data_IF_233291023203
#
_entry.id   IF_233291023203
#
_cell.length_a   1.000
_cell.length_b   1.000
_cell.length_c   1.000
_cell.angle_alpha   90.00
_cell.angle_beta   90.00
_cell.angle_gamma   90.00
#
_symmetry.space_group_name_H-M   'P 1'
#
loop_
_entity.id
_entity.type
_entity.pdbx_description
1 polymer ?
#
# COMPACT_ATOMS: atom_id res chain seq x y z
N UNK A 1 29.28 34.90 -49.24
CA UNK A 1 30.09 33.65 -48.81
C UNK A 1 29.60 32.61 -48.22
N UNK A 2 28.63 31.46 -49.16
CA UNK A 2 28.01 30.76 -47.93
C UNK A 2 28.48 29.14 -48.09
N UNK A 3 28.98 28.56 -47.37
CA UNK A 3 29.98 27.62 -47.26
C UNK A 3 28.77 26.41 -46.95
N UNK A 4 29.00 25.45 -48.27
CA UNK A 4 28.10 24.10 -48.67
C UNK A 4 28.26 23.32 -47.62
N UNK A 5 27.78 22.71 -46.88
CA UNK A 5 28.03 21.49 -45.87
C UNK A 5 27.58 20.36 -46.86
N UNK A 6 28.71 19.44 -47.11
CA UNK A 6 28.31 17.92 -47.67
C UNK A 6 27.48 17.02 -46.98
N UNK A 7 26.40 16.24 -47.85
CA UNK A 7 25.52 15.37 -47.38
C UNK A 7 26.34 14.13 -46.83
N UNK A 8 25.80 13.84 -45.95
CA UNK A 8 26.10 12.19 -45.16
C UNK A 8 25.67 10.92 -45.98
N UNK A 9 26.21 10.37 -47.00
CA UNK A 9 26.13 9.04 -47.14
C UNK A 9 25.84 7.59 -46.21
N UNK A 10 24.38 7.45 -46.61
CA UNK A 10 24.19 6.44 -45.52
C UNK A 10 24.53 5.00 -45.91
N UNK A 11 25.26 4.93 -45.08
CA UNK A 11 25.83 3.07 -45.02
C UNK A 11 24.89 2.42 -44.51
N UNK A 12 23.85 1.08 -45.48
CA UNK A 12 23.42 0.13 -44.91
C UNK A 12 24.29 -0.43 -44.04
N UNK A 13 24.51 -1.07 -42.74
CA UNK A 13 25.59 -2.01 -42.02
C UNK A 13 24.27 -3.09 -42.71
N UNK A 14 25.44 -4.17 -42.88
CA UNK A 14 24.91 -5.38 -42.96
C UNK A 14 24.56 -6.46 -42.03
N UNK A 15 23.45 -6.77 -42.15
CA UNK A 15 23.16 -7.84 -40.34
C UNK A 15 23.99 -8.78 -40.33
N UNK A 16 24.12 -8.78 -38.96
CA UNK A 16 25.42 -9.81 -38.95
C UNK A 16 24.54 -11.44 -39.05
N UNK A 17 25.07 -12.15 -39.81
CA UNK A 17 24.18 -13.58 -39.45
C UNK A 17 25.06 -14.33 -38.27
N UNK A 18 23.67 -14.20 -37.20
CA UNK A 18 24.28 -15.38 -35.94
C UNK A 18 24.21 -16.66 -37.00
N UNK A 19 25.07 -17.29 -36.11
CA UNK A 19 24.45 -18.97 -36.73
C UNK A 19 23.60 -19.77 -35.58
N UNK A 20 22.53 -20.15 -36.11
CA UNK A 20 21.59 -20.38 -35.19
C UNK A 20 21.65 -21.34 -34.28
N UNK A 21 21.09 -21.88 -32.90
CA UNK A 21 21.55 -22.44 -31.78
C UNK A 21 21.11 -23.77 -32.06
N UNK A 22 22.03 -24.96 -31.98
CA UNK A 22 21.88 -26.26 -32.08
C UNK A 22 20.46 -27.05 -31.36
N UNK A 23 19.85 -26.18 -30.53
CA UNK A 23 19.18 -27.00 -29.70
C UNK A 23 17.52 -26.08 -30.08
N UNK A 24 17.41 -25.72 -30.97
CA UNK A 24 16.61 -25.06 -31.63
C UNK A 24 16.24 -26.26 -33.12
N UNK A 25 15.05 -27.40 -33.14
CA UNK A 25 15.65 -28.02 -34.07
C UNK A 25 15.61 -27.43 -35.75
N UNK A 26 15.64 -28.37 -36.60
CA UNK A 26 15.21 -27.64 -38.18
C UNK A 26 14.58 -27.25 -38.84
N UNK A 27 13.25 -27.19 -37.87
CA UNK A 27 12.12 -25.88 -38.53
C UNK A 27 12.28 -24.81 -38.73
N UNK A 28 11.75 -24.50 -39.53
CA UNK A 28 11.49 -23.01 -40.70
C UNK A 28 11.01 -21.96 -39.61
N UNK A 29 11.67 -21.20 -38.78
CA UNK A 29 11.31 -20.25 -38.00
C UNK A 29 10.64 -19.05 -38.27
N UNK A 30 10.67 -18.70 -39.91
CA UNK A 30 10.66 -17.86 -41.02
C UNK A 30 8.69 -17.25 -40.27
N UNK A 31 8.84 -16.48 -39.30
CA UNK A 31 7.75 -15.43 -39.16
C UNK A 31 6.99 -15.25 -40.41
N UNK A 32 6.03 -16.17 -41.34
CA UNK A 32 4.76 -15.97 -42.13
C UNK A 32 4.28 -14.51 -41.67
N UNK A 33 4.23 -13.66 -42.64
CA UNK A 33 3.13 -12.40 -43.08
C UNK A 33 2.23 -12.79 -43.77
N UNK A 34 0.94 -12.13 -43.17
CA UNK A 34 -0.09 -12.16 -44.48
C UNK A 34 -0.15 -11.14 -45.04
N UNK A 35 0.34 -11.34 -46.39
CA UNK A 35 0.76 -10.33 -47.78
C UNK A 35 -0.29 -9.23 -47.65
N UNK A 36 -1.95 -9.83 -47.42
CA UNK A 36 -2.25 -8.46 -47.60
C UNK A 36 -2.61 -7.34 -46.14
N UNK A 37 -2.39 -7.84 -44.91
CA UNK A 37 -2.56 -7.19 -43.42
C UNK A 37 -1.09 -6.62 -43.33
N UNK A 38 0.01 -6.95 -43.54
CA UNK A 38 1.66 -7.26 -42.88
C UNK A 38 1.81 -7.92 -41.63
N UNK A 39 0.84 -8.51 -41.21
CA UNK A 39 0.53 -9.21 -39.88
C UNK A 39 1.33 -10.54 -39.23
N UNK A 40 1.56 -10.99 -38.49
CA UNK A 40 2.23 -12.45 -38.51
C UNK A 40 1.32 -13.08 -38.34
N UNK A 41 1.31 -14.08 -39.35
CA UNK A 41 0.42 -15.35 -39.13
C UNK A 41 0.82 -16.48 -38.01
N UNK A 42 0.09 -16.93 -36.80
CA UNK A 42 0.68 -17.71 -35.95
C UNK A 42 0.30 -18.60 -36.76
N UNK A 43 1.19 -20.11 -36.98
CA UNK A 43 0.53 -21.82 -37.19
C UNK A 43 -0.41 -22.03 -35.71
N UNK A 44 -1.19 -22.52 -35.90
CA UNK A 44 -2.04 -23.11 -35.16
C UNK A 44 -3.32 -22.26 -34.36
N UNK A 45 -3.60 -21.25 -35.26
CA UNK A 45 -4.16 -20.04 -34.61
C UNK A 45 -5.53 -20.99 -35.17
N UNK A 46 -6.82 -21.39 -34.38
CA UNK A 46 -8.19 -21.96 -35.16
C UNK A 46 -8.15 -22.87 -35.56
N UNK A 47 -7.05 -24.19 -35.71
CA UNK A 47 -6.81 -25.48 -35.81
C UNK A 47 -7.18 -25.89 -34.65
N UNK A 48 -8.47 -26.60 -34.62
CA UNK A 48 -8.89 -27.77 -33.82
C UNK A 48 -8.19 -29.07 -33.16
N UNK A 49 -6.98 -28.92 -32.38
CA UNK A 49 -6.58 -30.05 -31.74
C UNK A 49 -7.46 -30.91 -32.23
N UNK A 50 -7.18 -32.47 -33.64
CA UNK A 50 -8.16 -33.29 -34.07
C UNK A 50 -7.64 -34.52 -32.86
N UNK A 51 -7.58 -33.97 -31.60
CA UNK A 51 -6.83 -35.31 -30.88
C UNK A 51 -8.08 -35.94 -29.74
N UNK A 52 -8.50 -36.58 -29.70
CA UNK A 52 -9.86 -37.31 -29.22
C UNK A 52 -9.50 -37.42 -27.76
N UNK A 53 -8.66 -37.49 -27.24
CA UNK A 53 -8.54 -37.03 -25.46
C UNK A 53 -8.68 -35.50 -24.97
N UNK A 54 -9.02 -34.54 -25.71
CA UNK A 54 -9.50 -33.10 -25.53
C UNK A 54 -11.23 -33.08 -25.74
N UNK A 55 -11.80 -33.94 -25.66
CA UNK A 55 -13.18 -33.21 -26.07
C UNK A 55 -13.69 -32.75 -24.48
N UNK A 56 -13.45 -31.73 -24.68
CA UNK A 56 -14.36 -30.74 -23.40
C UNK A 56 -15.51 -30.47 -23.90
N UNK A 57 -16.25 -31.32 -23.16
CA UNK A 57 -17.95 -31.66 -22.72
C UNK A 57 -18.27 -30.27 -22.58
N UNK A 58 -18.84 -29.84 -23.35
CA UNK A 58 -19.64 -28.91 -23.80
C UNK A 58 -20.93 -29.25 -23.98
N UNK A 59 -21.76 -29.43 -22.96
CA UNK A 59 -22.94 -29.77 -23.09
C UNK A 59 -23.72 -28.78 -23.63
N UNK A 60 -23.99 -28.70 -24.64
CA UNK A 60 -24.84 -27.58 -25.18
C UNK A 60 -26.74 -27.74 -24.87
N UNK A 61 -26.62 -26.73 -23.97
CA UNK A 61 -28.22 -26.88 -23.26
C UNK A 61 -29.18 -26.48 -24.73
N UNK A 62 -29.23 -27.34 -25.06
CA UNK A 62 -30.75 -27.00 -26.27
C UNK A 62 -32.02 -26.41 -25.37
N UNK A 63 -32.18 -24.87 -25.72
CA UNK A 63 -33.21 -24.50 -25.69
C UNK A 63 -34.12 -24.33 -26.38
N UNK A 64 -35.02 -25.73 -26.25
CA UNK A 64 -35.94 -25.58 -27.08
C UNK A 64 -36.89 -24.90 -26.05
N UNK A 65 -37.69 -23.50 -27.00
CA UNK A 65 -38.78 -22.90 -26.77
C UNK A 65 -39.09 -21.97 -27.04
N UNK A 66 -38.80 -21.80 -28.51
CA UNK A 66 -39.53 -20.35 -28.77
C UNK A 66 -40.35 -20.74 -30.45
N UNK A 67 -41.41 -21.09 -30.37
CA UNK A 67 -41.49 -21.10 -31.63
C UNK A 67 -42.22 -19.55 -32.63
N UNK A 68 -41.31 -18.84 -33.53
CA UNK A 68 -41.77 -18.13 -34.36
C UNK A 68 -42.45 -18.56 -35.99
N UNK A 69 -43.72 -19.31 -35.67
CA UNK A 69 -44.17 -18.90 -37.05
C UNK A 69 -44.06 -17.87 -37.87
N UNK A 70 -43.43 -17.52 -38.97
CA UNK A 70 -43.25 -16.76 -39.93
C UNK A 70 -43.25 -17.53 -41.24
N UNK A 71 -44.32 -17.93 -42.22
CA UNK A 71 -44.23 -18.07 -43.80
C UNK A 71 -43.94 -17.42 -44.33
N UNK A 72 -42.82 -18.00 -45.36
CA UNK A 72 -42.64 -17.05 -46.56
C UNK A 72 -42.11 -18.15 -47.30
N UNK A 73 -42.78 -18.59 -48.22
CA UNK A 73 -42.54 -19.17 -49.63
C UNK A 73 -41.42 -18.40 -50.27
N UNK A 74 -40.53 -19.25 -51.07
CA UNK A 74 -39.85 -18.51 -52.87
C UNK A 74 -38.19 -17.92 -51.95
N UNK A 75 -37.49 -18.69 -52.79
CA UNK A 75 -35.96 -17.69 -52.97
C UNK A 75 -34.66 -18.77 -52.69
N UNK A 76 -34.28 -18.94 -53.50
CA UNK A 76 -33.11 -19.70 -53.70
C UNK A 76 -31.99 -19.10 -52.71
N UNK A 77 -31.18 -20.43 -52.10
CA UNK A 77 -29.81 -20.34 -52.29
C UNK A 77 -29.01 -19.41 -51.58
N UNK A 78 -29.38 -18.47 -50.34
CA UNK A 78 -28.50 -17.50 -49.81
C UNK A 78 -27.75 -18.31 -48.09
N UNK A 79 -26.61 -19.00 -48.18
CA UNK A 79 -26.27 -19.25 -46.72
C UNK A 79 -26.28 -18.46 -45.28
N UNK A 80 -27.52 -18.19 -44.38
CA UNK A 80 -27.66 -17.31 -43.68
C UNK A 80 -26.13 -17.73 -42.99
N UNK A 81 -25.53 -16.35 -42.92
CA UNK A 81 -24.59 -16.29 -41.61
C UNK A 81 -24.90 -16.29 -40.34
N UNK A 82 -24.70 -17.35 -39.50
CA UNK A 82 -24.72 -17.83 -38.38
C UNK A 82 -24.58 -16.85 -37.64
N UNK A 83 -25.61 -15.58 -36.40
CA UNK A 83 -25.37 -14.22 -36.68
C UNK A 83 -24.16 -14.81 -35.17
N UNK A 84 -23.14 -14.28 -35.23
CA UNK A 84 -21.62 -14.44 -34.13
C UNK A 84 -22.72 -13.87 -32.97
N UNK A 85 -22.70 -14.57 -32.11
CA UNK A 85 -22.89 -14.17 -30.72
C UNK A 85 -22.22 -12.86 -30.27
N UNK A 86 -22.98 -12.00 -30.00
CA UNK A 86 -22.48 -10.95 -29.79
C UNK A 86 -21.30 -11.29 -28.03
N UNK A 87 -19.88 -11.49 -27.89
CA UNK A 87 -19.86 -12.31 -26.71
C UNK A 87 -19.98 -10.97 -25.42
N UNK A 88 -20.51 -11.47 -24.78
CA UNK A 88 -20.93 -10.45 -23.01
C UNK A 88 -19.73 -9.79 -22.93
N UNK A 89 -20.11 -8.18 -22.81
CA UNK A 89 -18.95 -7.85 -22.23
C UNK A 89 -18.24 -8.25 -20.90
N UNK A 90 -17.45 -8.27 -20.91
CA UNK A 90 -16.49 -8.66 -19.85
C UNK A 90 -16.62 -7.93 -18.99
N UNK A 91 -16.86 -8.67 -17.39
CA UNK A 91 -17.38 -7.84 -16.27
C UNK A 91 -16.64 -6.82 -16.13
N UNK A 92 -17.10 -5.89 -15.77
CA UNK A 92 -16.70 -4.36 -15.31
C UNK A 92 -15.31 -5.04 -14.02
N UNK A 93 -13.93 -4.51 -14.61
CA UNK A 93 -13.26 -4.69 -13.73
C UNK A 93 -13.38 -4.21 -12.08
N UNK A 94 -13.51 -5.02 -10.95
CA UNK A 94 -13.72 -4.35 -9.30
C UNK A 94 -13.40 -2.51 -9.42
N UNK A 95 -13.81 -1.79 -9.07
CA UNK A 95 -13.98 -0.61 -8.91
C UNK A 95 -12.07 -0.58 -7.86
N UNK A 96 -11.48 -1.18 -8.75
CA UNK A 96 -10.26 -0.84 -7.19
C UNK A 96 -10.15 0.48 -6.96
N UNK A 97 -10.01 0.92 -5.73
CA UNK A 97 -10.04 1.81 -5.13
C UNK A 97 -8.42 2.63 -5.55
N UNK A 98 -8.33 3.92 -5.79
CA UNK A 98 -7.58 4.01 -6.41
C UNK A 98 -7.12 4.76 -5.19
N UNK A 99 -5.51 3.85 -4.98
CA UNK A 99 -4.35 4.25 -3.57
C UNK A 99 -4.94 6.12 -3.82
N UNK A 100 -5.03 6.68 -2.38
CA UNK A 100 -5.15 7.97 -2.45
C UNK A 100 -3.71 8.65 -3.31
N UNK A 101 -3.52 9.26 -3.90
CA UNK A 101 -2.16 9.46 -4.67
C UNK A 101 -1.61 10.28 -3.98
N UNK A 102 -2.64 11.04 -2.77
CA UNK A 102 -1.58 11.54 -1.36
C UNK A 102 -2.17 11.27 -0.86
N UNK A 103 -2.44 10.53 0.07
CA UNK A 103 -2.83 10.46 1.12
C UNK A 103 -2.97 12.05 2.25
N UNK A 104 -3.85 12.00 2.59
CA UNK A 104 -4.95 13.73 3.22
C UNK A 104 -3.44 14.16 3.71
N UNK A 105 -3.02 14.95 3.90
CA UNK A 105 -2.06 15.72 4.21
C UNK A 105 -1.99 15.39 5.77
N UNK A 106 -1.12 15.07 6.52
CA UNK A 106 -0.94 15.20 7.72
C UNK A 106 -1.18 17.16 8.78
N UNK A 107 -2.36 17.48 9.09
CA UNK A 107 -2.24 18.34 9.76
C UNK A 107 -0.89 18.77 10.09
N UNK A 108 -0.29 19.69 9.78
CA UNK A 108 0.89 19.82 10.36
C UNK A 108 0.74 20.68 11.32
N UNK A 109 1.55 19.59 12.69
CA UNK A 109 1.11 20.34 13.74
C UNK A 109 2.45 21.56 14.17
N UNK A 110 1.66 22.44 14.25
CA UNK A 110 1.96 23.95 14.25
C UNK A 110 3.19 23.79 14.81
N UNK A 111 4.41 24.61 14.61
CA UNK A 111 5.70 24.29 15.58
C UNK A 111 5.36 24.55 17.25
N UNK A 112 5.79 23.93 17.79
CA UNK A 112 5.99 23.51 19.12
C UNK A 112 6.58 24.91 19.38
N UNK A 113 5.46 25.84 20.17
CA UNK A 113 6.38 27.60 20.52
C UNK A 113 7.24 27.50 21.53
N UNK A 114 8.31 27.90 21.01
CA UNK A 114 9.55 28.29 21.90
C UNK A 114 9.07 28.56 23.55
N UNK A 115 10.01 27.40 23.89
CA UNK A 115 9.61 27.32 25.54
C UNK A 115 9.62 28.75 26.35
N UNK A 116 9.48 29.81 26.20
CA UNK A 116 9.34 30.67 27.02
C UNK A 116 8.70 30.56 28.65
N UNK A 117 9.10 30.22 29.39
CA UNK A 117 9.28 29.45 31.10
C UNK A 117 8.74 30.90 31.36
N UNK A 118 7.14 31.16 31.78
CA UNK A 118 6.31 31.51 32.70
C UNK A 118 4.96 32.76 31.85
N UNK A 119 3.97 32.01 31.56
CA UNK A 119 2.71 32.54 31.79
C UNK A 119 1.72 31.58 31.53
N UNK A 120 1.17 31.01 32.70
CA UNK A 120 -0.32 29.95 32.33
C UNK A 120 -1.34 30.77 31.37
N UNK A 121 -1.00 31.00 30.37
CA UNK A 121 -2.36 31.08 29.38
C UNK A 121 -3.37 30.08 28.92
N UNK A 122 -4.22 30.51 30.29
CA UNK A 122 -5.58 29.40 30.12
C UNK A 122 -6.19 29.51 29.11
N UNK A 123 -5.88 28.41 27.95
CA UNK A 123 -6.77 28.74 26.67
C UNK A 123 -8.23 28.37 27.45
N UNK A 124 -8.99 28.93 26.28
CA UNK A 124 -11.05 28.90 26.73
C UNK A 124 -11.31 28.35 25.20
N UNK A 125 -11.27 26.90 25.87
CA UNK A 125 -12.35 26.59 24.44
C UNK A 125 -13.71 26.31 24.11
N UNK A 126 -13.74 26.81 23.62
CA UNK A 126 -15.48 27.37 22.61
C UNK A 126 -16.08 26.30 21.89
N UNK A 127 -17.26 25.46 22.08
CA UNK A 127 -17.17 24.34 21.24
C UNK A 127 -18.89 24.56 21.03
N UNK A 128 -19.53 24.81 19.60
CA UNK A 128 -20.44 25.67 19.04
C UNK A 128 -21.03 24.18 18.62
N UNK A 129 -22.41 23.60 18.57
CA UNK A 129 -23.17 22.73 17.88
C UNK A 129 -23.82 23.29 16.91
N UNK A 130 -23.99 23.54 15.64
CA UNK A 130 -24.62 24.13 14.55
C UNK A 130 -25.44 23.15 14.04
N UNK A 131 -26.92 23.05 14.46
CA UNK A 131 -27.56 21.94 13.57
C UNK A 131 -27.96 21.96 12.51
N UNK A 132 -27.70 21.06 11.50
CA UNK A 132 -28.13 20.69 10.39
C UNK A 132 -28.93 21.08 9.39
N UNK A 133 -28.96 22.31 8.80
CA UNK A 133 -29.77 22.85 8.06
C UNK A 133 -30.04 24.62 8.79
N UNK A 134 -29.15 25.25 9.39
CA UNK A 134 -29.42 26.71 9.85
C UNK A 134 -28.58 27.50 8.61
N UNK A 135 -29.48 28.28 8.34
CA UNK A 135 -29.19 29.17 7.07
C UNK A 135 -30.10 30.42 7.84
N UNK A 136 -28.50 30.99 8.68
CA UNK A 136 -28.70 33.11 9.42
C UNK A 136 -27.53 33.25 9.52
N UNK A 137 -27.21 34.42 9.97
CA UNK A 137 -26.57 34.92 10.79
C UNK A 137 -26.29 34.14 12.17
N UNK A 138 -25.59 33.79 12.70
CA UNK A 138 -25.07 33.16 14.13
C UNK A 138 -24.22 34.54 14.87
N UNK A 139 -24.97 34.82 15.35
CA UNK A 139 -24.30 36.13 16.66
C UNK A 139 -23.81 35.82 17.74
N UNK A 140 -22.78 35.32 18.41
CA UNK A 140 -22.26 35.08 19.41
C UNK A 140 -21.78 36.26 20.29
N UNK A 141 -22.56 36.49 21.19
CA UNK A 141 -22.25 37.47 22.29
C UNK A 141 -21.26 36.55 23.62
N UNK A 142 -20.27 36.95 23.63
CA UNK A 142 -19.04 36.37 24.78
C UNK A 142 -19.09 38.14 25.72
N UNK A 143 -19.86 37.96 26.93
CA UNK A 143 -19.91 39.00 27.79
C UNK A 143 -18.26 38.61 28.66
N UNK A 144 -17.63 39.97 28.87
CA UNK A 144 -16.65 39.53 29.17
C UNK A 144 -15.99 39.35 30.48
N UNK A 145 -17.33 40.20 31.25
CA UNK A 145 -17.53 39.45 32.89
C UNK A 145 -17.50 38.13 33.05
N UNK A 146 -17.81 37.21 31.98
CA UNK A 146 -17.74 35.49 32.45
C UNK A 146 -16.06 34.91 32.61
N UNK A 147 -15.70 35.82 31.70
CA UNK A 147 -14.14 34.90 31.70
C UNK A 147 -13.36 35.21 32.60
N UNK A 148 -13.35 36.97 33.20
CA UNK A 148 -12.77 37.05 34.74
C UNK A 148 -13.27 36.02 35.70
N UNK A 149 -12.71 34.93 36.41
CA UNK A 149 -13.63 33.82 37.05
C UNK A 149 -14.15 34.73 38.29
N UNK A 150 -15.19 35.36 38.40
CA UNK A 150 -15.99 35.70 39.74
C UNK A 150 -15.99 34.96 40.35
N UNK A 151 -14.78 34.94 42.06
CA UNK A 151 -15.12 33.60 43.04
C UNK A 151 -16.55 33.66 43.52
N UNK A 152 -17.25 32.37 43.14
CA UNK A 152 -19.17 32.72 43.79
C UNK A 152 -19.36 33.35 45.12
N UNK A 153 -20.10 34.03 44.85
CA UNK A 153 -20.71 34.67 46.13
C UNK A 153 -21.05 33.72 46.76
N UNK A 154 -21.37 33.60 48.13
CA UNK A 154 -22.01 32.63 48.75
C UNK A 154 -23.40 32.78 48.87
N UNK A 155 -24.11 31.48 48.66
CA UNK A 155 -25.51 31.31 47.84
C UNK A 155 -26.06 31.03 49.60
N UNK A 156 -27.41 31.84 50.06
CA UNK A 156 -27.96 31.19 50.98
C UNK A 156 -28.74 30.32 50.61
N UNK A 157 -28.32 29.37 51.66
CA UNK A 157 -29.12 28.21 52.46
C UNK A 157 -30.76 28.23 51.78
N UNK A 158 -31.02 27.04 50.91
CA UNK A 158 -32.39 26.72 50.72
C UNK A 158 -32.24 24.95 50.53
N UNK A 159 -33.62 24.86 51.79
CA UNK A 159 -34.58 23.69 51.73
C UNK A 159 -33.50 22.68 50.78
N UNK A 160 -33.67 21.08 51.01
CA UNK A 160 -34.09 19.63 51.18
C UNK A 160 -35.27 19.41 50.31
N UNK A 161 -35.24 19.12 49.07
CA UNK A 161 -36.19 17.64 49.05
C UNK A 161 -35.78 17.10 48.61
N UNK A 162 -36.26 15.77 49.24
CA UNK A 162 -35.74 14.40 48.60
C UNK A 162 -36.57 13.60 48.24
N UNK A 163 -35.69 13.22 46.60
CA UNK A 163 -36.51 11.77 46.14
C UNK A 163 -35.07 10.90 44.94
N UNK A 164 -35.49 9.81 45.39
CA UNK A 164 -35.17 8.76 44.90
C UNK A 164 -34.16 8.15 44.37
N UNK A 165 -33.01 7.90 44.76
CA UNK A 165 -32.88 5.97 43.78
C UNK A 165 -33.21 5.90 42.27
N UNK A 166 -31.60 5.87 41.35
CA UNK A 166 -31.48 4.87 40.63
C UNK A 166 -30.28 4.64 39.72
N UNK A 167 -29.44 3.81 40.03
CA UNK A 167 -28.31 2.87 39.40
C UNK A 167 -27.16 3.72 38.77
N UNK A 168 -25.98 3.34 39.53
CA UNK A 168 -24.56 3.36 38.71
C UNK A 168 -24.73 3.07 36.95
N UNK A 169 -24.10 3.74 36.52
CA UNK A 169 -23.54 3.54 34.78
C UNK A 169 -22.20 3.38 35.08
N UNK A 170 -21.38 2.48 34.55
CA UNK A 170 -19.85 2.07 34.60
C UNK A 170 -19.74 2.68 33.11
N UNK A 171 -18.41 3.22 33.17
CA UNK A 171 -17.93 3.86 31.73
C UNK A 171 -17.54 2.23 30.93
N UNK A 172 -17.82 2.09 30.14
CA UNK A 172 -17.49 1.21 29.32
C UNK A 172 -17.03 1.58 27.72
N UNK A 173 -15.65 1.81 27.81
CA UNK A 173 -15.04 1.97 26.41
C UNK A 173 -15.09 0.89 25.54
N UNK A 174 -16.03 1.32 24.59
CA UNK A 174 -15.76 0.00 23.58
C UNK A 174 -16.66 0.02 22.51
N UNK A 175 -16.47 0.46 21.70
CA UNK A 175 -17.06 1.08 20.32
C UNK A 175 -17.20 -0.32 19.49
N UNK A 176 -17.77 -1.37 19.86
CA UNK A 176 -18.33 -2.61 19.39
C UNK A 176 -19.37 -1.53 17.80
N UNK A 177 -19.04 -1.57 16.73
CA UNK A 177 -19.59 -1.28 15.57
C UNK A 177 -20.75 -3.19 15.37
N UNK A 178 -21.93 -2.69 15.63
CA UNK A 178 -22.98 -3.68 15.49
C UNK A 178 -23.15 -3.67 14.29
N UNK A 179 -22.57 -4.10 13.34
CA UNK A 179 -22.88 -4.58 12.16
C UNK A 179 -24.21 -5.59 12.53
N UNK A 180 -25.34 -5.21 12.13
CA UNK A 180 -26.60 -6.00 12.11
C UNK A 180 -26.11 -6.65 11.02
N UNK A 181 -26.62 -8.15 11.46
CA UNK A 181 -26.25 -9.24 10.18
C UNK A 181 -27.46 -8.97 9.39
N UNK A 182 -27.05 -8.53 8.45
CA UNK A 182 -27.94 -8.45 7.04
C UNK A 182 -28.44 -9.92 6.78
N UNK A 183 -29.43 -9.74 7.36
CA UNK A 183 -30.73 -10.70 6.82
C UNK A 183 -30.33 -11.30 5.77
N UNK A 184 -29.49 -12.72 5.51
CA UNK A 184 -29.22 -13.29 3.94
C UNK A 184 -30.50 -13.21 3.72
N UNK A 185 -30.74 -12.60 2.86
CA UNK A 185 -31.88 -13.15 1.75
C UNK A 185 -32.05 -14.60 1.80
N UNK A 186 -32.60 -15.40 2.03
CA UNK A 186 -32.95 -16.70 1.33
C UNK A 186 -32.72 -16.47 0.11
N UNK A 187 -31.98 -16.56 -1.03
CA UNK A 187 -31.62 -17.02 -1.80
C UNK A 187 -31.99 -18.48 -1.80
N UNK A 188 -33.20 -18.78 -2.00
CA UNK A 188 -33.64 -20.69 -2.30
C UNK A 188 -32.72 -20.62 -3.72
N UNK A 189 -31.36 -21.15 -3.58
CA UNK A 189 -30.49 -22.01 -4.16
C UNK A 189 -31.55 -23.19 -4.64
N UNK A 190 -32.04 -22.56 -5.70
CA UNK A 190 -33.07 -24.14 -6.22
C UNK A 190 -31.96 -25.21 -6.51
N UNK A 191 -32.62 -25.88 -5.73
CA UNK A 191 -31.72 -27.17 -5.60
C UNK A 191 -31.48 -28.07 -6.69
N UNK A 192 -30.38 -27.82 -7.73
CA UNK A 192 -29.72 -28.32 -8.85
C UNK A 192 -28.78 -29.52 -8.09
N UNK A 193 -29.56 -30.91 -7.29
CA UNK A 193 -29.46 -31.86 -7.04
C UNK A 193 -28.21 -32.46 -7.50
N UNK A 194 -27.61 -31.22 -8.04
CA UNK A 194 -26.25 -31.93 -8.69
C UNK A 194 -24.70 -32.56 -7.65
N UNK A 195 -25.24 -33.73 -7.15
CA UNK A 195 -24.56 -34.75 -6.48
C UNK A 195 -23.32 -34.42 -7.24
N UNK A 196 -22.40 -33.75 -7.23
CA UNK A 196 -20.89 -34.07 -7.72
C UNK A 196 -20.36 -34.23 -6.70
N UNK A 197 -20.22 -35.89 -6.11
CA UNK A 197 -19.41 -36.32 -5.56
C UNK A 197 -18.09 -35.87 -5.44
N UNK A 198 -18.13 -35.37 -4.31
CA UNK A 198 -16.41 -34.70 -3.59
C UNK A 198 -15.78 -36.09 -4.39
N UNK A 199 -14.53 -35.61 -5.13
CA UNK A 199 -13.73 -36.17 -5.30
C UNK A 199 -12.58 -35.99 -3.91
N UNK A 200 -12.75 -36.96 -3.16
CA UNK A 200 -11.94 -37.62 -2.26
C UNK A 200 -10.70 -37.64 -2.43
N UNK A 201 -10.05 -37.92 -3.85
CA UNK A 201 -8.58 -37.70 -4.08
C UNK A 201 -8.15 -36.62 -4.47
N UNK A 202 -8.79 -35.50 -3.95
CA UNK A 202 -8.38 -33.64 -4.38
C UNK A 202 -8.30 -33.14 -2.97
N UNK A 203 -6.72 -33.26 -2.61
CA UNK A 203 -6.44 -32.82 -1.28
C UNK A 203 -6.82 -31.31 -1.93
N UNK A 204 -7.19 -30.20 -0.82
CA UNK A 204 -6.92 -29.05 -1.00
C UNK A 204 -5.68 -28.39 -0.11
N UNK A 205 -5.51 -27.32 -0.26
CA UNK A 205 -4.30 -26.84 0.30
C UNK A 205 -4.27 -26.36 2.19
N UNK A 206 -5.80 -26.70 2.36
CA UNK A 206 -6.14 -26.09 3.90
C UNK A 206 -6.26 -27.71 4.27
N UNK A 207 -6.41 -28.85 3.75
CA UNK A 207 -5.58 -30.35 4.45
C UNK A 207 -4.42 -30.77 4.85
N UNK A 208 -3.16 -29.31 3.94
CA UNK A 208 -2.46 -30.19 4.24
C UNK A 208 -1.58 -29.50 5.62
N UNK A 209 -0.92 -30.26 6.50
CA UNK A 209 -0.33 -30.17 8.01
C UNK A 209 0.12 -28.83 7.69
N UNK A 210 0.20 -28.28 8.96
CA UNK A 210 0.26 -26.48 9.05
C UNK A 210 1.66 -26.60 9.08
N UNK A 211 2.41 -27.15 8.87
CA UNK A 211 4.12 -27.50 8.98
C UNK A 211 4.49 -27.55 7.43
N UNK A 212 4.32 -27.77 6.56
CA UNK A 212 4.02 -27.94 5.46
C UNK A 212 3.28 -26.63 4.63
N UNK A 213 2.55 -26.47 5.36
CA UNK A 213 1.48 -24.79 4.60
C UNK A 213 2.99 -23.98 5.06
N UNK A 214 3.46 -23.80 6.28
CA UNK A 214 4.21 -22.56 6.77
C UNK A 214 5.88 -23.19 5.99
N UNK A 215 5.97 -23.95 5.53
CA UNK A 215 7.30 -24.46 4.33
C UNK A 215 7.05 -23.70 3.01
N UNK A 216 5.85 -24.04 2.43
CA UNK A 216 5.27 -23.12 1.46
C UNK A 216 5.31 -21.92 1.58
N UNK A 217 5.12 -21.18 2.73
CA UNK A 217 5.02 -19.47 2.86
C UNK A 217 6.40 -19.30 3.30
N UNK A 218 7.32 -20.06 3.46
CA UNK A 218 8.60 -19.49 3.63
C UNK A 218 9.28 -19.69 2.03
N UNK A 219 8.63 -20.52 1.52
CA UNK A 219 9.48 -20.54 -0.38
C UNK A 219 8.91 -19.63 -0.58
N UNK A 220 7.83 -19.28 -0.97
CA UNK A 220 6.82 -17.90 -1.03
C UNK A 220 7.35 -16.56 -0.91
N UNK A 221 7.23 -16.66 0.22
CA UNK A 221 7.09 -15.13 1.07
C UNK A 221 8.55 -14.79 1.30
N UNK A 222 9.69 -15.60 1.75
CA UNK A 222 11.10 -15.27 2.24
C UNK A 222 11.71 -15.23 1.47
N UNK A 223 12.60 -14.07 1.59
CA UNK A 223 13.83 -13.89 0.34
C UNK A 223 15.11 -13.72 1.04
N UNK A 224 16.20 -14.14 0.61
CA UNK A 224 17.25 -13.95 1.02
C UNK A 224 17.91 -12.54 0.69
N UNK A 225 17.59 -12.10 0.42
CA UNK A 225 17.82 -10.09 -0.09
C UNK A 225 16.60 -9.58 0.55
N UNK A 226 17.03 -8.38 0.78
CA UNK A 226 16.17 -7.21 1.69
C UNK A 226 15.56 -6.67 1.00
N UNK A 227 14.07 -6.31 0.91
CA UNK A 227 12.92 -6.03 0.30
C UNK A 227 13.44 -4.55 0.12
N UNK A 228 13.94 -3.84 -0.88
CA UNK A 228 13.88 -3.07 -1.02
C UNK A 228 12.85 -1.67 -2.08
N UNK A 229 12.33 -0.50 -1.35
CA UNK A 229 11.17 0.06 -1.70
C UNK A 229 11.85 0.94 -2.50
N UNK A 230 12.87 1.86 -2.51
CA UNK A 230 13.43 2.51 -3.60
C UNK A 230 14.06 1.64 -5.20
N UNK A 231 13.84 0.58 -5.20
CA UNK A 231 14.25 -0.60 -6.58
C UNK A 231 13.47 -1.53 -6.07
N UNK A 232 12.44 -1.34 -6.37
CA UNK A 232 10.95 -2.62 -6.38
C UNK A 232 11.44 -3.84 -7.32
N UNK A 233 12.83 -4.54 -7.24
CA UNK A 233 13.44 -5.44 -8.47
C UNK A 233 12.58 -6.87 -7.83
N UNK A 234 12.02 -6.97 -6.40
CA UNK A 234 11.88 -8.26 -5.97
C UNK A 234 10.67 -8.32 -5.46
N UNK A 235 9.68 -7.34 -6.02
CA UNK A 235 7.96 -7.47 -5.46
C UNK A 235 7.57 -8.51 -6.00
N UNK A 236 7.97 -8.99 -7.04
CA UNK A 236 7.57 -10.16 -8.01
C UNK A 236 6.88 -11.28 -6.88
N UNK A 237 7.09 -11.42 -5.78
CA UNK A 237 6.48 -12.16 -4.25
C UNK A 237 5.27 -11.90 -3.82
N UNK A 238 4.17 -11.59 -4.49
CA UNK A 238 3.18 -11.00 -4.56
C UNK A 238 2.42 -11.05 -3.28
N UNK A 239 2.54 -10.40 -2.06
CA UNK A 239 1.19 -10.76 -1.14
C UNK A 239 -0.06 -10.71 -1.71
N UNK A 240 -0.48 -11.31 -3.28
CA UNK A 240 -1.57 -11.72 -3.84
C UNK A 240 -2.04 -13.02 -3.24
N UNK A 241 -0.66 -13.89 -2.96
CA UNK A 241 -1.54 -15.07 -2.29
C UNK A 241 -2.14 -14.85 -1.06
N UNK A 242 -1.51 -13.80 -0.09
CA UNK A 242 -2.49 -13.69 1.64
C UNK A 242 -3.44 -13.06 1.06
N UNK A 243 -4.15 -12.45 -0.43
CA UNK A 243 -5.84 -12.20 -0.90
C UNK A 243 -6.64 -13.67 -0.93
N UNK A 244 -5.96 -14.80 -0.87
CA UNK A 244 -6.83 -15.70 -1.33
C UNK A 244 -7.88 -16.08 -0.27
N UNK A 245 -7.42 -16.46 0.89
CA UNK A 245 -8.42 -17.11 1.66
C UNK A 245 -7.69 -16.09 3.30
N UNK A 246 -8.87 -16.16 4.00
CA UNK A 246 -8.52 -15.67 6.06
C UNK A 246 -7.43 -16.77 6.70
N UNK A 247 -7.63 -17.66 6.36
CA UNK A 247 -6.50 -18.77 6.83
C UNK A 247 -5.39 -18.46 6.18
N UNK A 248 -5.10 -18.17 4.86
CA UNK A 248 -3.81 -18.33 4.61
C UNK A 248 -3.06 -16.37 4.90
N UNK A 249 -4.07 -16.02 5.30
CA UNK A 249 -3.98 -14.26 5.44
C UNK A 249 -3.17 -14.42 6.53
N UNK A 250 -3.75 -15.41 7.65
CA UNK A 250 -3.18 -15.31 8.86
C UNK A 250 -2.21 -15.81 9.32
N UNK A 251 -2.00 -16.93 8.89
CA UNK A 251 -0.76 -17.64 8.67
C UNK A 251 0.21 -17.09 8.27
N UNK A 252 0.27 -16.63 6.64
CA UNK A 252 1.03 -16.50 5.86
C UNK A 252 1.69 -14.81 6.44
N UNK A 253 0.54 -13.80 6.81
CA UNK A 253 1.39 -12.59 7.04
C UNK A 253 2.47 -12.08 7.87
N UNK A 254 2.57 -13.45 9.34
CA UNK A 254 3.36 -13.65 10.07
C UNK A 254 5.02 -13.91 9.46
N UNK A 255 4.76 -15.06 8.69
CA UNK A 255 5.88 -15.12 7.84
C UNK A 255 6.53 -14.29 7.00
N UNK A 256 5.86 -13.52 6.27
CA UNK A 256 6.52 -12.24 4.99
C UNK A 256 6.45 -11.39 5.59
N UNK A 257 6.57 -11.02 6.96
CA UNK A 257 6.74 -9.38 7.78
C UNK A 257 7.86 -10.23 8.55
N UNK A 258 7.96 -11.14 9.46
CA UNK A 258 8.43 -11.01 10.42
C UNK A 258 9.91 -12.04 10.42
N UNK A 259 10.00 -12.91 9.35
CA UNK A 259 11.44 -13.35 8.85
C UNK A 259 11.74 -12.69 7.48
N UNK A 260 11.08 -11.30 6.68
CA UNK A 260 11.97 -10.84 5.98
C UNK A 260 13.05 -9.45 6.61
N UNK A 261 13.54 -8.93 5.80
CA UNK A 261 14.05 -7.56 6.24
C UNK A 261 13.91 -6.65 5.08
N UNK A 262 13.16 -5.69 5.59
CA UNK A 262 12.57 -4.70 4.85
C UNK A 262 13.29 -3.13 4.58
N UNK A 263 14.17 -2.46 3.66
CA UNK A 263 14.91 -1.27 3.80
C UNK A 263 13.92 -0.44 2.71
N UNK A 264 14.47 0.64 3.58
CA UNK A 264 13.47 2.07 3.31
C UNK A 264 14.25 3.08 2.94
N UNK A 265 14.29 3.64 1.94
CA UNK A 265 15.29 4.78 1.02
C UNK A 265 14.88 5.47 0.26
N UNK A 266 14.56 6.96 0.43
CA UNK A 266 14.47 7.81 -0.68
C UNK A 266 14.36 7.78 -2.11
N UNK A 267 12.86 7.46 -2.49
CA UNK A 267 12.92 7.14 -4.00
C UNK A 267 12.94 8.78 -4.97
N UNK A 268 13.81 8.59 -5.56
CA UNK A 268 14.61 9.94 -6.19
C UNK A 268 13.82 10.56 -7.44
N UNK A 269 12.72 9.17 -7.86
CA UNK A 269 11.75 9.23 -9.11
C UNK A 269 10.66 10.03 -8.69
N UNK A 270 10.34 11.16 -9.89
CA UNK A 270 9.22 11.64 -10.18
C UNK A 270 7.55 10.89 -10.09
N UNK A 271 6.88 11.43 -9.06
CA UNK A 271 5.41 11.17 -9.83
C UNK A 271 4.65 12.20 -9.44
N UNK A 272 4.05 12.75 -10.59
CA UNK A 272 3.03 13.86 -10.56
C UNK A 272 1.81 12.85 -11.54
N UNK A 273 0.58 13.54 -11.31
CA UNK A 273 -0.80 13.26 -12.01
C UNK A 273 -0.46 14.30 -13.27
N UNK A 274 -1.06 14.02 -14.37
CA UNK A 274 -0.66 14.71 -15.44
C UNK A 274 -1.18 16.03 -15.84
N UNK A 275 -2.25 16.51 -14.64
CA UNK A 275 -2.86 18.07 -14.08
C UNK A 275 -1.88 18.82 -13.95
N UNK A 276 -1.08 18.22 -12.81
CA UNK A 276 0.13 19.31 -11.97
C UNK A 276 1.51 19.45 -12.94
N UNK A 277 1.82 20.62 -13.13
CA UNK A 277 2.45 21.13 -14.16
C UNK A 277 3.78 20.85 -13.28
N UNK A 278 4.04 20.70 -12.55
CA UNK A 278 5.29 20.43 -11.59
C UNK A 278 5.45 18.94 -11.31
N UNK A 279 6.16 18.39 -11.56
CA UNK A 279 7.12 16.92 -11.12
C UNK A 279 7.88 16.73 -9.48
N UNK A 280 6.50 15.98 -8.89
CA UNK A 280 7.09 16.46 -7.37
C UNK A 280 8.29 14.90 -7.62
N UNK A 281 8.89 14.92 -6.66
CA UNK A 281 9.47 13.93 -6.30
C UNK A 281 8.81 12.70 -4.77
N UNK A 282 9.11 11.72 -5.27
CA UNK A 282 8.21 10.56 -4.54
C UNK A 282 8.45 10.72 -3.07
N UNK A 283 10.11 10.60 -2.90
CA UNK A 283 10.94 10.67 -1.56
C UNK A 283 10.56 9.37 -1.22
N UNK A 284 9.66 9.44 0.50
CA UNK A 284 9.68 8.61 1.74
C UNK A 284 8.01 8.18 1.23
N UNK A 285 7.58 8.83 0.52
CA UNK A 285 5.52 8.81 -0.03
C UNK A 285 5.23 7.00 0.07
N UNK A 286 5.98 6.59 -0.37
CA UNK A 286 6.00 5.13 -0.90
C UNK A 286 5.99 4.11 0.46
N UNK A 287 7.25 4.35 0.88
CA UNK A 287 7.27 4.26 3.11
C UNK A 287 5.37 3.99 3.83
N UNK A 288 5.41 5.37 3.34
CA UNK A 288 4.46 5.91 4.12
C UNK A 288 2.75 5.09 3.85
N UNK A 289 2.84 4.94 2.23
CA UNK A 289 1.89 4.04 1.61
C UNK A 289 1.95 3.01 1.93
N UNK A 290 3.17 1.98 2.23
CA UNK A 290 3.31 0.73 2.38
C UNK A 290 3.28 0.88 3.96
N UNK A 291 3.64 1.46 4.71
CA UNK A 291 2.91 0.88 6.11
C UNK A 291 1.46 1.41 6.52
N UNK A 292 1.11 2.43 5.87
CA UNK A 292 -0.70 2.47 5.69
C UNK A 292 -0.88 1.41 5.25
N UNK A 293 -1.11 0.71 3.94
CA UNK A 293 -1.41 -0.39 3.93
C UNK A 293 -1.53 -1.57 3.97
N UNK A 294 -0.40 -2.03 4.73
CA UNK A 294 -0.51 -3.37 5.57
C UNK A 294 -1.39 -2.73 7.25
N UNK A 295 -1.12 -1.96 7.18
CA UNK A 295 -2.02 -1.18 8.74
C UNK A 295 -1.08 -2.08 10.52
N UNK A 296 -1.30 -1.30 11.65
CA UNK A 296 -0.89 -1.54 12.12
C UNK A 296 -0.33 -3.17 12.92
N UNK A 297 -1.03 -3.92 13.03
CA UNK A 297 -1.69 -5.63 12.79
C UNK A 297 -0.03 -5.91 12.44
N UNK A 298 0.17 -5.26 11.50
CA UNK A 298 1.23 -5.97 10.23
C UNK A 298 2.92 -5.55 10.49
N UNK A 299 2.61 -4.17 11.33
CA UNK A 299 3.80 -3.35 11.87
C UNK A 299 4.31 -3.71 12.97
N UNK A 300 3.30 -4.44 13.51
CA UNK A 300 4.02 -5.37 14.94
C UNK A 300 4.33 -6.74 14.75
N UNK A 301 4.54 -6.75 13.60
CA UNK A 301 5.15 -8.28 13.02
C UNK A 301 6.40 -8.10 12.58
N UNK A 302 6.57 -6.60 11.87
CA UNK A 302 8.04 -6.66 11.35
C UNK A 302 9.37 -6.35 12.13
N UNK A 303 9.91 -7.21 12.15
CA UNK A 303 11.38 -7.44 12.69
C UNK A 303 12.49 -6.83 12.52
N UNK A 304 12.94 -6.96 11.15
CA UNK A 304 14.38 -6.28 10.59
C UNK A 304 13.52 -5.05 9.48
N UNK A 305 14.22 -4.00 10.07
CA UNK A 305 14.12 -3.01 9.43
C UNK A 305 15.59 -1.88 9.17
N UNK A 306 15.60 -1.42 7.38
CA UNK A 306 16.74 -0.54 7.40
C UNK A 306 16.23 0.63 6.83
N UNK A 307 16.61 1.63 7.53
CA UNK A 307 15.87 3.07 6.88
C UNK A 307 17.20 3.78 6.13
N UNK A 308 17.54 4.34 5.17
CA UNK A 308 18.45 5.36 5.07
C UNK A 308 17.97 6.93 4.38
N UNK A 309 18.30 7.86 5.30
CA UNK A 309 17.32 8.73 5.40
C UNK A 309 18.68 9.51 4.62
N UNK A 310 18.25 10.42 3.60
CA UNK A 310 18.55 10.92 2.14
C UNK A 310 18.33 12.39 2.25
N UNK A 311 18.64 13.55 1.87
CA UNK A 311 17.86 14.74 1.65
C UNK A 311 17.58 14.65 0.35
N UNK A 312 16.25 15.23 -0.53
CA UNK A 312 16.03 15.54 -1.85
C UNK A 312 17.22 16.38 -2.39
N UNK A 313 17.49 15.50 -3.80
CA UNK A 313 18.06 16.06 -4.80
C UNK A 313 17.63 17.85 -5.08
N UNK A 314 18.69 18.66 -5.16
CA UNK A 314 18.54 19.89 -5.84
C UNK A 314 17.98 19.63 -7.47
N UNK A 315 18.31 18.98 -8.41
CA UNK A 315 18.02 18.45 -9.87
C UNK A 315 16.50 18.24 -9.66
N UNK A 316 16.12 17.42 -8.85
CA UNK A 316 14.86 16.67 -8.69
C UNK A 316 13.68 18.16 -7.66
N UNK A 317 14.20 18.85 -7.01
CA UNK A 317 13.07 19.89 -6.19
C UNK A 317 13.54 20.97 -6.20
N UNK A 318 13.49 21.58 -7.74
CA UNK A 318 14.02 23.00 -7.55
C UNK A 318 13.14 23.95 -6.79
N UNK A 319 12.38 24.04 -6.77
CA UNK A 319 10.92 24.45 -6.07
C UNK A 319 11.26 24.73 -4.47
N UNK A 320 12.16 23.87 -3.98
CA UNK A 320 12.50 23.67 -2.69
C UNK A 320 13.60 24.08 -1.98
N UNK A 321 13.58 24.90 -1.32
CA UNK A 321 14.93 25.61 -0.23
C UNK A 321 15.63 24.46 0.13
N UNK A 322 17.05 24.76 0.48
CA UNK A 322 17.78 23.73 0.98
C UNK A 322 17.02 23.76 2.26
N UNK A 323 16.64 23.80 3.17
CA UNK A 323 16.37 23.55 4.39
C UNK A 323 15.17 22.34 4.62
N UNK A 324 14.19 23.23 3.41
CA UNK A 324 12.80 22.20 3.08
C UNK A 324 13.11 20.51 2.42
N UNK A 325 14.41 20.37 2.22
CA UNK A 325 15.08 19.41 1.20
C UNK A 325 15.50 18.26 1.97
N UNK A 326 15.59 18.65 3.41
CA UNK A 326 16.21 18.14 4.44
C UNK A 326 15.61 17.05 5.09
N UNK A 327 15.61 15.76 4.60
CA UNK A 327 14.56 14.77 5.36
C UNK A 327 14.31 14.82 6.49
N UNK A 328 14.85 15.38 7.81
CA UNK A 328 14.53 16.09 9.07
C UNK A 328 13.22 16.74 9.31
N UNK A 329 12.91 17.35 7.87
CA UNK A 329 11.47 18.63 7.85
C UNK A 329 10.60 17.52 6.93
N UNK A 330 10.80 16.18 6.50
CA UNK A 330 10.16 15.36 5.68
C UNK A 330 8.88 15.20 6.44
N UNK A 331 7.74 15.58 6.31
CA UNK A 331 6.63 14.70 7.10
C UNK A 331 6.27 13.39 6.78
N UNK A 332 6.29 12.71 5.38
CA UNK A 332 6.35 11.48 5.55
C UNK A 332 7.26 10.52 6.47
N UNK A 333 8.05 11.07 6.57
CA UNK A 333 9.78 10.50 7.12
C UNK A 333 9.03 10.44 8.85
N UNK A 334 8.35 11.62 9.66
CA UNK A 334 8.35 11.67 10.71
C UNK A 334 6.92 11.08 11.33
N UNK A 335 6.19 11.02 10.56
CA UNK A 335 4.70 10.47 10.13
C UNK A 335 5.03 8.47 10.33
N UNK A 336 5.91 8.10 9.23
CA UNK A 336 6.46 7.00 9.31
C UNK A 336 7.36 6.46 10.53
N UNK A 337 7.70 6.97 10.76
CA UNK A 337 8.92 6.70 12.52
C UNK A 337 7.53 6.52 13.27
N UNK A 338 6.68 7.71 13.86
CA UNK A 338 5.75 7.32 14.78
C UNK A 338 4.42 6.53 14.50
N UNK A 339 4.57 5.93 13.30
CA UNK A 339 4.09 4.62 13.14
C UNK A 339 4.73 3.32 13.66
N UNK A 340 6.28 3.44 13.09
CA UNK A 340 6.72 2.21 13.50
C UNK A 340 6.93 2.46 15.28
N UNK A 341 6.93 3.33 15.98
CA UNK A 341 7.84 3.62 17.17
C UNK A 341 5.87 3.05 18.15
N UNK A 342 4.81 3.18 17.74
CA UNK A 342 3.44 3.01 17.95
C UNK A 342 2.89 1.73 17.75
N UNK A 343 3.12 0.80 16.74
CA UNK A 343 3.12 -0.53 16.63
C UNK A 343 4.18 -1.29 16.08
N UNK A 344 5.21 -0.57 15.92
CA UNK A 344 6.08 -1.89 15.85
C UNK A 344 7.12 -2.46 16.90
N UNK A 345 7.62 -3.34 16.96
CA UNK A 345 8.44 -4.40 17.75
C UNK A 345 9.00 -5.46 16.92
N UNK A 346 10.26 -4.49 16.50
CA UNK A 346 11.47 -4.37 16.03
C UNK A 346 12.34 -5.35 16.45
N UNK A 347 13.12 -6.33 16.07
CA UNK A 347 14.49 -7.27 16.64
C UNK A 347 15.41 -6.08 16.34
N UNK A 348 16.08 -5.99 15.42
CA UNK A 348 16.76 -5.32 14.91
C UNK A 348 16.29 -3.82 14.02
N UNK A 349 17.15 -2.82 13.77
CA UNK A 349 16.60 -1.57 13.13
C UNK A 349 18.16 -1.12 13.25
N UNK A 350 18.27 -0.66 11.66
CA UNK A 350 19.43 -0.41 11.03
C UNK A 350 19.40 1.29 10.40
N UNK A 351 19.65 2.15 10.55
CA UNK A 351 19.71 3.37 10.32
C UNK A 351 21.06 4.10 9.50
N UNK A 352 20.60 5.05 8.83
CA UNK A 352 21.90 5.72 7.89
C UNK A 352 21.69 6.99 7.53
N UNK A 353 22.63 7.61 7.92
CA UNK A 353 22.22 9.36 7.78
C UNK A 353 22.95 9.67 6.78
N UNK A 354 22.52 10.29 5.52
CA UNK A 354 23.30 10.62 4.55
C UNK A 354 22.68 11.96 3.86
N UNK A 355 22.65 13.37 4.79
CA UNK A 355 22.08 14.17 4.54
C UNK A 355 23.54 14.95 3.76
N UNK A 356 23.02 16.51 3.23
CA UNK A 356 24.13 17.18 3.04
C UNK A 356 24.44 17.91 4.56
N UNK A 357 23.91 17.91 5.62
CA UNK A 357 24.44 18.17 7.09
C UNK A 357 24.08 17.52 7.75
N UNK A 358 24.81 17.38 9.01
CA UNK A 358 24.79 16.58 9.86
C UNK A 358 23.35 16.56 10.36
N UNK A 359 22.77 15.66 11.24
CA UNK A 359 21.65 15.58 11.97
C UNK A 359 22.70 16.00 13.78
N UNK A 360 21.84 17.23 14.24
CA UNK A 360 22.22 17.81 15.37
C UNK A 360 21.18 17.89 16.44
N UNK A 361 21.87 18.17 17.52
CA UNK A 361 20.97 17.98 18.43
C UNK A 361 19.37 19.08 18.35
N UNK A 362 19.16 20.11 17.56
CA UNK A 362 18.80 21.58 17.38
C UNK A 362 17.32 20.52 16.14
N UNK A 363 17.83 19.48 15.60
CA UNK A 363 16.77 18.57 14.62
C UNK A 363 15.39 17.98 15.76
N UNK A 364 15.02 18.66 16.71
CA UNK A 364 13.81 18.20 17.96
C UNK A 364 12.93 17.21 17.20
N UNK A 365 12.32 17.71 16.65
CA UNK A 365 11.08 17.04 15.93
C UNK A 365 11.34 15.09 15.04
N UNK A 366 12.34 15.87 14.46
CA UNK A 366 13.05 14.17 14.29
C UNK A 366 13.59 13.47 15.11
N UNK A 367 14.22 13.88 15.76
CA UNK A 367 15.00 13.17 17.13
C UNK A 367 13.59 12.36 18.03
N UNK A 368 13.05 13.37 18.30
CA UNK A 368 11.78 12.78 19.50
C UNK A 368 11.28 11.66 18.49
N UNK A 369 10.65 11.71 17.47
CA UNK A 369 9.81 10.57 16.56
C UNK A 369 10.89 9.41 17.13
N UNK A 370 12.11 9.78 16.21
CA UNK A 370 12.77 8.57 16.20
C UNK A 370 13.81 7.62 17.64
N UNK A 371 13.48 8.53 18.42
CA UNK A 371 13.66 7.68 20.31
C UNK A 371 12.06 7.44 20.95
N UNK A 372 11.47 7.95 20.40
CA UNK A 372 10.12 6.99 20.30
C UNK A 372 10.40 5.21 20.39
N UNK A 373 10.84 5.09 18.89
CA UNK A 373 11.06 3.57 18.66
C UNK A 373 12.06 2.87 19.57
N UNK A 374 11.47 1.61 19.61
CA UNK A 374 12.22 0.79 21.09
C UNK A 374 12.59 -0.35 19.97
N UNK A 375 13.98 -0.76 20.19
CA UNK A 375 14.62 -2.07 19.17
C UNK A 375 15.69 -2.63 20.38
N UNK A 376 15.56 -4.13 19.98
CA UNK A 376 16.92 -4.67 20.72
C UNK A 376 17.85 -4.44 20.44
N UNK A 377 18.29 -4.06 19.08
CA UNK A 377 19.83 -4.38 18.39
C UNK A 377 19.33 -2.60 17.54
N UNK A 378 20.27 -1.82 17.98
CA UNK A 378 20.58 -0.99 16.88
C UNK A 378 21.81 -0.33 16.33
N UNK A 379 21.42 -0.17 14.85
CA UNK A 379 23.00 0.18 13.96
C UNK A 379 23.00 1.31 13.52
N UNK A 380 24.01 2.00 13.93
CA UNK A 380 23.40 3.62 13.37
C UNK A 380 24.79 3.84 11.74
N UNK A 381 25.69 2.65 11.82
CA UNK A 381 26.41 2.93 10.91
C UNK A 381 26.86 1.61 9.82
N UNK A 382 25.72 1.53 8.88
CA UNK A 382 25.29 0.77 8.06
C UNK A 382 26.97 0.36 7.28
N UNK A 383 27.52 -0.73 7.26
CA UNK A 383 28.39 -0.66 6.61
C UNK A 383 28.42 -0.70 4.89
N UNK A 384 27.49 -0.55 4.29
CA UNK A 384 26.82 -1.02 3.43
C UNK A 384 27.60 -0.03 2.04
N UNK A 385 27.71 0.80 2.65
CA UNK A 385 27.99 2.36 2.31
C UNK A 385 29.83 2.80 2.21
N UNK A 386 30.89 2.20 2.32
CA UNK A 386 32.11 2.56 2.15
C UNK A 386 32.80 3.62 2.05
N UNK A 387 32.02 4.47 1.15
CA UNK A 387 32.48 5.68 0.45
C UNK A 387 31.81 7.11 1.44
N UNK A 388 30.83 6.52 1.75
CA UNK A 388 30.43 7.63 2.73
C UNK A 388 30.11 7.50 4.43
N UNK A 389 30.93 8.20 5.23
CA UNK A 389 30.24 7.98 6.75
C UNK A 389 28.69 8.11 7.15
N UNK A 390 28.07 8.12 7.59
CA UNK A 390 27.14 8.07 8.55
C UNK A 390 27.50 9.63 9.00
N UNK A 391 26.10 10.92 9.12
CA UNK A 391 26.18 12.21 8.84
C UNK A 391 25.67 12.65 10.27
N UNK A 392 25.81 12.06 11.49
CA UNK A 392 25.39 12.18 12.79
C UNK A 392 26.03 12.71 13.86
N UNK A 393 26.16 13.84 14.49
CA UNK A 393 27.02 14.07 15.50
C UNK A 393 26.84 13.21 16.66
N UNK A 394 27.95 12.94 17.03
CA UNK A 394 28.80 12.05 18.02
C UNK A 394 27.62 11.81 19.26
N UNK A 395 27.64 12.94 19.74
CA UNK A 395 26.64 13.13 21.06
C UNK A 395 25.22 12.56 20.81
N UNK A 396 24.62 13.19 19.34
CA UNK A 396 22.88 12.27 19.20
C UNK A 396 23.05 10.94 18.94
N UNK A 397 23.80 10.58 18.13
CA UNK A 397 24.52 9.10 18.26
C UNK A 397 24.50 8.26 19.36
N UNK A 398 25.15 8.51 20.59
CA UNK A 398 25.10 8.43 21.63
C UNK A 398 24.01 7.94 22.49
N UNK A 399 23.04 9.48 22.43
CA UNK A 399 22.03 9.53 22.71
C UNK A 399 20.67 8.83 22.39
N UNK A 400 21.19 8.45 20.81
CA UNK A 400 20.22 7.51 20.10
C UNK A 400 20.14 5.76 20.66
N UNK A 401 21.36 5.43 20.22
CA UNK A 401 21.66 4.33 20.90
C UNK A 401 20.88 3.82 22.56
N UNK A 402 21.60 4.73 23.54
CA UNK A 402 20.51 4.91 24.57
C UNK A 402 19.45 4.44 25.12
N UNK A 403 18.96 5.32 24.26
CA UNK A 403 17.35 5.93 24.24
C UNK A 403 16.45 4.68 23.48
N UNK A 404 17.09 3.83 22.28
CA UNK A 404 16.28 3.51 21.11
C UNK A 404 16.79 2.01 22.06
N UNK A 405 17.66 1.47 22.31
CA UNK A 405 18.03 0.12 22.54
C UNK A 405 17.10 -0.33 24.16
N UNK A 406 16.36 -1.49 23.61
CA UNK A 406 15.34 -2.03 25.20
C UNK A 406 16.73 -2.65 26.00
N UNK A 407 16.21 -2.65 27.13
CA UNK A 407 16.29 -3.44 28.46
C UNK A 407 15.45 -3.23 29.60
N UNK A 408 15.03 -5.18 29.27
CA UNK A 408 15.40 -6.19 28.09
C UNK A 408 15.19 -6.56 27.12
N UNK A 409 15.68 -7.04 26.57
CA UNK A 409 15.66 -7.58 25.06
C UNK A 409 14.41 -8.24 25.18
N UNK A 410 13.79 -8.08 23.72
CA UNK A 410 12.41 -8.56 23.31
C UNK A 410 12.71 -10.05 22.98
N UNK A 411 13.30 -9.97 21.88
CA UNK A 411 13.66 -11.30 21.40
C UNK A 411 15.19 -11.85 22.10
N UNK A 412 14.97 -13.18 22.22
CA UNK A 412 16.15 -14.04 22.45
C UNK A 412 16.91 -13.75 20.93
N UNK A 413 18.74 -14.19 21.45
CA UNK A 413 19.52 -14.21 20.31
C UNK A 413 19.56 -15.46 19.85
N UNK A 414 18.98 -15.55 18.35
CA UNK A 414 18.86 -16.30 17.67
C UNK A 414 20.70 -17.55 17.18
#
# INVERSE_FOLDING_TARGET
MARKVPSKVKTTKSACSRKPSPELGDGDLQTRYNSRTGRPIRDGAGRKSIDPSYLDTIEVIDDDGLESESGSEDGEGVKKKRPKRKRTPSPPLPDVDALPLFPKDVPSREPTPLADEGQNEQSINLTVNIPKGFAGPFLLKIDRNMLNGGKPEPQPKRNRLSSTETSSSSLTTGSTINVRPRKSVLFHSGASDSKTRADSTKRTFAELPAEIRNQIYRLLFVTKDTIRFSHPVNFKRSSAFLRTCKQIYNEGRSVLYSENAFAFSRNTGSRAPYWESQEKEIGYQDMRVFLNSIGPTNISLLRSISIMFTDASPSSTPYLSHEERRFVRDEHVIYCLRQISSYGKLKDMEVSFYGRKSLVRTDYRFLDALREIKVDELCLDSSERHWYRSKIDYIVKTSLEESMVRSPKLYEQE
#
